data_IF_463514140308
#
_entry.id   IF_463514140308
#
_cell.length_a   1.000
_cell.length_b   1.000
_cell.length_c   1.000
_cell.angle_alpha   90.00
_cell.angle_beta   90.00
_cell.angle_gamma   90.00
#
_symmetry.space_group_name_H-M   'P 1'
#
loop_
_entity.id
_entity.type
_entity.pdbx_description
1 polymer ?
#
# COMPACT_ATOMS: atom_id res chain seq x y z
N UNK A 1 2.36 20.33 -7.20
CA UNK A 1 2.86 19.33 -8.44
C UNK A 1 3.08 17.73 -7.79
N UNK A 2 1.88 17.10 -8.04
CA UNK A 2 2.26 15.71 -7.74
C UNK A 2 3.35 14.81 -7.99
N UNK A 3 4.20 14.71 -6.64
CA UNK A 3 5.40 13.69 -7.13
C UNK A 3 4.69 12.09 -6.89
N UNK A 4 3.80 11.61 -8.20
CA UNK A 4 3.51 10.45 -7.93
C UNK A 4 4.58 9.78 -7.91
N UNK A 5 5.40 8.89 -6.99
CA UNK A 5 6.53 8.47 -7.43
C UNK A 5 5.77 7.03 -7.47
N UNK A 6 6.34 6.01 -9.12
CA UNK A 6 6.07 4.78 -8.55
C UNK A 6 6.55 3.91 -8.27
N UNK A 7 6.75 2.14 -7.61
CA UNK A 7 6.87 1.67 -7.09
C UNK A 7 6.83 0.45 -7.90
N UNK A 8 8.25 -0.12 -8.25
CA UNK A 8 8.09 -1.75 -8.79
C UNK A 8 8.69 -2.69 -7.79
N UNK A 9 7.46 -3.78 -7.71
CA UNK A 9 7.84 -4.70 -6.36
C UNK A 9 7.90 -5.77 -7.32
N UNK A 10 8.59 -6.83 -6.58
CA UNK A 10 8.75 -8.36 -7.31
C UNK A 10 7.84 -9.00 -6.37
N UNK A 11 7.51 -9.91 -7.15
CA UNK A 11 6.15 -10.74 -6.52
C UNK A 11 5.85 -12.01 -7.61
N UNK A 12 5.87 -12.88 -7.07
CA UNK A 12 5.78 -14.34 -8.01
C UNK A 12 4.42 -14.11 -8.74
N UNK A 13 4.02 -14.67 -9.66
CA UNK A 13 2.75 -14.59 -10.65
C UNK A 13 1.82 -15.46 -10.09
N UNK A 14 1.66 -16.14 -9.46
CA UNK A 14 0.40 -16.76 -8.79
C UNK A 14 0.06 -16.00 -7.37
N UNK A 15 0.69 -14.99 -6.78
CA UNK A 15 0.28 -14.24 -5.61
C UNK A 15 -0.02 -13.25 -6.42
N UNK A 16 0.41 -12.58 -7.50
CA UNK A 16 0.02 -11.71 -8.19
C UNK A 16 -1.67 -11.73 -8.92
N UNK A 17 -1.89 -13.23 -9.14
CA UNK A 17 -3.66 -13.21 -9.79
C UNK A 17 -4.30 -13.40 -8.57
N UNK A 18 -3.76 -13.80 -7.31
CA UNK A 18 -4.46 -13.87 -6.06
C UNK A 18 -5.19 -12.65 -5.69
N UNK A 19 -3.85 -11.54 -5.92
CA UNK A 19 -3.84 -10.49 -5.34
C UNK A 19 -5.56 -9.50 -6.13
N UNK A 20 -4.78 -9.96 -7.56
CA UNK A 20 -6.09 -9.07 -8.16
C UNK A 20 -7.42 -9.71 -8.11
N UNK A 21 -7.38 -11.05 -7.88
CA UNK A 21 -8.72 -11.25 -7.65
C UNK A 21 -9.38 -10.93 -6.51
N UNK A 22 -8.70 -10.34 -5.13
CA UNK A 22 -8.90 -10.46 -3.86
C UNK A 22 -9.62 -8.40 -4.39
N UNK A 23 -8.83 -7.45 -5.06
CA UNK A 23 -8.59 -6.30 -5.52
C UNK A 23 -10.03 -5.81 -6.02
N UNK A 24 -10.35 -7.02 -7.27
CA UNK A 24 -11.28 -7.14 -7.80
C UNK A 24 -12.62 -7.05 -6.89
N UNK A 25 -12.47 -8.65 -5.98
CA UNK A 25 -13.87 -8.31 -5.11
C UNK A 25 -14.28 -7.42 -4.43
N UNK A 26 -13.06 -6.55 -4.08
CA UNK A 26 -13.37 -5.71 -3.10
C UNK A 26 -13.45 -3.86 -3.66
N UNK A 27 -14.07 -4.34 -5.21
CA UNK A 27 -13.90 -3.24 -5.74
C UNK A 27 -13.05 -2.29 -6.16
N UNK A 28 -11.40 -2.13 -5.76
CA UNK A 28 -10.86 -1.36 -5.79
C UNK A 28 -9.84 -2.33 -7.18
N UNK A 29 -9.03 -0.70 -7.49
CA UNK A 29 -7.61 -1.43 -8.33
C UNK A 29 -6.57 -1.65 -7.52
N UNK A 30 -5.83 -2.53 -8.37
CA UNK A 30 -4.37 -2.95 -7.77
C UNK A 30 -3.79 -2.10 -7.08
N UNK A 31 -3.72 -1.36 -7.72
CA UNK A 31 -2.78 0.22 -6.87
C UNK A 31 -3.66 0.39 -5.64
N UNK A 32 -4.91 0.57 -6.29
CA UNK A 32 -5.80 1.18 -4.95
C UNK A 32 -6.04 0.23 -3.88
N UNK A 33 -5.71 -0.99 -3.71
CA UNK A 33 -5.70 -1.62 -3.03
C UNK A 33 -4.08 -2.05 -2.09
N UNK A 34 -3.54 -1.84 -2.72
CA UNK A 34 -2.03 -1.95 -2.39
C UNK A 34 -1.64 -0.52 -1.55
N UNK A 35 -2.25 0.85 -1.47
CA UNK A 35 -2.35 1.60 -1.19
C UNK A 35 -3.15 1.41 0.19
N UNK A 36 -4.13 1.23 -0.07
CA UNK A 36 -5.58 0.89 1.24
C UNK A 36 -4.52 0.14 2.51
N UNK A 37 -3.63 -1.49 1.55
CA UNK A 37 -3.54 -1.62 2.32
C UNK A 37 -2.00 -0.98 3.14
N UNK A 38 -1.10 -0.69 2.60
CA UNK A 38 -0.41 0.50 3.40
C UNK A 38 -0.57 1.10 4.03
N UNK A 39 -1.84 1.74 4.07
CA UNK A 39 -2.32 3.07 4.75
C UNK A 39 -2.62 2.50 6.16
N UNK A 40 -3.25 0.81 5.97
CA UNK A 40 -4.29 0.44 7.37
C UNK A 40 -2.84 -0.05 7.65
N UNK A 41 -1.69 -0.89 7.30
CA UNK A 41 -0.29 -1.24 8.08
C UNK A 41 0.08 0.04 8.89
N UNK A 42 0.17 0.97 8.25
CA UNK A 42 1.01 2.49 9.40
C UNK A 42 -0.33 2.64 9.98
N UNK A 43 -1.55 2.62 9.86
CA UNK A 43 -2.35 2.88 11.12
C UNK A 43 -2.82 2.13 12.26
N UNK A 44 -1.88 0.75 11.90
CA UNK A 44 -1.98 -0.14 12.97
C UNK A 44 -0.50 0.16 13.89
N UNK A 45 0.30 0.33 13.12
CA UNK A 45 2.01 0.44 13.50
C UNK A 45 1.62 1.85 14.34
N UNK A 46 0.73 3.11 14.10
CA UNK A 46 1.01 4.06 14.76
C UNK A 46 0.30 3.87 16.19
N UNK A 47 -0.96 2.96 15.94
CA UNK A 47 -2.07 3.14 16.87
C UNK A 47 -0.79 2.25 18.03
N UNK A 48 -0.16 1.10 17.85
CA UNK A 48 0.54 0.13 19.30
C UNK A 48 1.88 1.13 19.43
N UNK A 49 2.74 1.97 18.14
CA UNK A 49 4.23 2.44 18.94
C UNK A 49 4.01 3.77 18.69
N UNK A 50 2.60 4.57 18.50
CA UNK A 50 2.77 5.81 18.68
C UNK A 50 3.27 6.60 16.99
N UNK A 51 2.89 7.67 16.72
CA UNK A 51 2.94 8.55 15.46
C UNK A 51 4.18 8.19 14.99
N UNK A 52 4.22 8.15 13.26
CA UNK A 52 5.71 8.12 12.88
C UNK A 52 5.94 9.82 12.45
N UNK A 53 6.69 10.56 13.25
CA UNK A 53 7.58 11.11 12.65
C UNK A 53 8.18 11.44 11.60
N UNK A 54 8.12 11.79 10.26
CA UNK A 54 8.49 12.12 9.17
C UNK A 54 9.30 12.94 9.22
N UNK A 55 10.32 13.46 10.13
CA UNK A 55 10.84 14.69 9.03
C UNK A 55 11.55 14.81 7.62
N UNK A 56 10.62 15.55 7.35
CA UNK A 56 11.63 15.86 5.43
C UNK A 56 12.86 16.80 5.58
N UNK A 57 13.59 16.22 5.25
CA UNK A 57 14.96 16.37 5.30
C UNK A 57 14.86 16.76 3.41
N UNK A 58 14.61 18.12 3.22
CA UNK A 58 14.91 18.76 2.00
C UNK A 58 16.33 18.99 2.21
#
# INVERSE_FOLDING_TARGET
MNKNKHISIRIDEKVLQKFHYVAKYEDRSASGQIMFLINNCIREFEEKHGKIEIHDKR
#
